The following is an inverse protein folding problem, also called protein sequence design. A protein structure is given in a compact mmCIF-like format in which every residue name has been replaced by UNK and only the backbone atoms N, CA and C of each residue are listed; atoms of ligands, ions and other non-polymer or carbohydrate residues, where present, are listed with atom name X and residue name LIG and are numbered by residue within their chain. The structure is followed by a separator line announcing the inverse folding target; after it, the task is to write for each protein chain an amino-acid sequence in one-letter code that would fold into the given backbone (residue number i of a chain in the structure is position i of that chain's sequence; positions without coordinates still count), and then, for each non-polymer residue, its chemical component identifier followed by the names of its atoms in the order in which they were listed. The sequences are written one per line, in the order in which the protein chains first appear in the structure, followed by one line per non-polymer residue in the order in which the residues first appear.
data_IF_685388747314
#
_entry.id   IF_685388747314
#
_cell.length_a   1.000
_cell.length_b   1.000
_cell.length_c   1.000
_cell.angle_alpha   90.00
_cell.angle_beta   90.00
_cell.angle_gamma   90.00
#
_symmetry.space_group_name_H-M   'P 1'
#
loop_
_entity.id
_entity.type
_entity.pdbx_description
1 polymer ?
#
# COMPACT_ATOMS: atom_id res chain seq x y z
N UNK A 1 -11.77 -10.71 18.54
CA UNK A 1 -10.98 -10.20 16.60
C UNK A 1 -11.86 -9.40 16.34
N UNK A 2 -10.57 -8.17 16.13
CA UNK A 2 -11.73 -7.40 15.42
C UNK A 2 -11.33 -7.23 13.65
N UNK A 3 -12.48 -7.45 12.74
CA UNK A 3 -12.14 -7.16 11.16
C UNK A 3 -12.90 -5.75 10.94
N UNK A 4 -11.74 -5.40 10.35
CA UNK A 4 -11.90 -4.29 9.71
C UNK A 4 -12.59 -4.22 8.44
N UNK A 5 -13.67 -3.45 8.32
CA UNK A 5 -14.64 -4.09 6.59
C UNK A 5 -13.76 -3.09 5.92
N UNK A 6 -13.70 -3.64 4.26
CA UNK A 6 -12.97 -2.79 3.62
C UNK A 6 -13.68 -0.82 3.19
N UNK A 7 -14.27 -0.84 3.72
CA UNK A 7 -15.13 0.30 3.33
C UNK A 7 -14.52 1.67 4.92
N UNK A 8 -13.85 1.05 5.54
CA UNK A 8 -12.96 1.66 6.44
C UNK A 8 -11.55 1.46 6.46
N UNK A 9 -11.15 0.90 5.65
CA UNK A 9 -9.77 0.48 5.23
C UNK A 9 -9.21 1.59 4.58
N UNK A 10 -7.91 2.27 4.54
CA UNK A 10 -7.28 3.14 3.78
C UNK A 10 -6.97 3.25 2.60
N UNK A 11 -7.21 3.57 1.42
CA UNK A 11 -6.99 3.64 -0.11
C UNK A 11 -5.82 4.83 -0.36
N UNK A 12 -5.08 4.47 -1.13
CA UNK A 12 -4.04 5.48 -2.00
C UNK A 12 -4.07 5.36 -3.39
N UNK A 13 -3.51 6.21 -4.55
CA UNK A 13 -3.02 5.69 -5.38
C UNK A 13 -1.67 6.58 -5.93
N UNK A 14 -1.13 6.23 -7.07
CA UNK A 14 -0.01 6.80 -7.77
C UNK A 14 -0.25 6.90 -9.43
N UNK A 15 0.63 8.27 -9.48
CA UNK A 15 -0.04 8.87 -11.00
C UNK A 15 -1.18 8.42 -11.51
N UNK A 16 -2.03 8.93 -10.58
CA UNK A 16 -3.35 9.90 -11.43
C UNK A 16 -3.86 8.27 -11.25
N UNK A 17 -3.90 7.46 -10.13
CA UNK A 17 -4.72 6.28 -10.51
C UNK A 17 -4.27 5.12 -11.40
N UNK A 18 -3.31 5.13 -11.54
CA UNK A 18 -2.84 4.18 -12.56
C UNK A 18 -2.09 3.12 -11.99
N UNK A 19 -1.58 3.36 -10.84
CA UNK A 19 -1.85 1.75 -9.45
C UNK A 19 -2.93 2.81 -8.74
N UNK A 20 -3.05 1.97 -8.03
CA UNK A 20 -4.37 2.08 -6.48
C UNK A 20 -3.83 0.87 -5.78
N UNK A 21 -3.88 1.64 -4.14
CA UNK A 21 -3.74 0.72 -3.28
C UNK A 21 -5.07 0.51 -2.63
N UNK A 22 -4.82 -0.41 -1.81
CA UNK A 22 -5.88 -0.79 -0.59
C UNK A 22 -4.80 -1.00 0.35
N UNK A 23 -5.30 -0.35 1.64
CA UNK A 23 -4.07 -1.00 2.92
C UNK A 23 -4.88 -1.32 3.98
N UNK A 24 -5.15 -2.15 4.70
CA UNK A 24 -6.14 -2.60 5.74
C UNK A 24 -5.81 -1.34 7.05
N UNK A 25 -4.70 -0.95 7.03
CA UNK A 25 -4.30 -0.11 7.93
C UNK A 25 -3.33 0.32 7.11
N UNK A 26 -3.80 1.94 7.15
CA UNK A 26 -3.41 3.18 7.04
C UNK A 26 -2.31 3.73 7.49
N UNK A 27 -1.24 4.93 7.08
CA UNK A 27 -0.70 5.66 7.74
C UNK A 27 -1.62 6.45 9.01
N UNK A 28 -1.01 6.88 9.82
CA UNK A 28 -1.72 7.98 11.07
C UNK A 28 -2.72 8.60 10.88
N UNK A 29 -2.97 9.41 9.49
CA UNK A 29 -2.98 10.42 8.75
C UNK A 29 -4.62 9.88 7.73
N UNK A 30 -4.35 8.22 7.07
CA UNK A 30 -5.57 7.97 6.58
C UNK A 30 -6.37 7.33 7.33
N UNK A 31 -6.50 7.24 8.31
CA UNK A 31 -7.84 6.72 9.00
C UNK A 31 -7.34 6.32 10.48
N UNK A 32 -8.36 6.30 10.76
CA UNK A 32 -8.88 6.18 12.49
C UNK A 32 -8.02 4.42 13.14
N UNK A 33 -7.90 3.56 12.04
CA UNK A 33 -7.24 2.50 12.62
C UNK A 33 -5.56 2.68 13.08
N UNK A 34 -5.73 2.49 14.47
CA UNK A 34 -3.96 2.13 14.69
C UNK A 34 -3.39 0.89 14.24
N UNK A 35 -2.22 0.49 13.83
CA UNK A 35 -1.65 -0.67 14.19
C UNK A 35 -1.57 -1.74 14.91
N UNK A 36 -1.68 -2.69 15.10
CA UNK A 36 -0.88 -3.21 16.13
C UNK A 36 0.20 -3.58 16.73
N UNK A 37 1.07 -3.86 15.44
CA UNK A 37 2.23 -3.97 15.45
C UNK A 37 3.16 -3.09 14.57
N UNK A 38 4.62 -3.12 14.20
CA UNK A 38 5.28 -2.34 13.35
C UNK A 38 5.13 -3.29 11.88
N UNK A 39 4.25 -3.74 11.65
CA UNK A 39 3.97 -4.35 10.60
C UNK A 39 2.67 -3.51 9.53
N UNK A 40 3.02 -2.87 8.38
CA UNK A 40 2.30 -2.44 7.27
C UNK A 40 2.04 -3.06 6.05
N UNK A 41 1.05 -3.37 5.53
CA UNK A 41 1.06 -3.85 4.31
C UNK A 41 0.01 -3.05 3.64
N UNK A 42 -0.19 -2.95 2.12
CA UNK A 42 -0.87 -2.45 0.89
C UNK A 42 -0.71 -3.64 -0.01
N UNK A 43 -1.90 -3.59 -0.72
CA UNK A 43 -2.14 -4.41 -2.24
C UNK A 43 -2.68 -2.92 -2.68
N UNK A 44 -1.42 -3.62 -3.55
CA UNK A 44 -1.42 -2.39 -4.79
C UNK A 44 -1.34 -3.25 -6.11
N UNK A 45 -2.43 -2.48 -6.63
CA UNK A 45 -2.99 -3.01 -8.12
C UNK A 45 -2.26 -2.41 -9.34
N UNK A 46 -1.90 -2.06 -10.00
CA UNK A 46 -1.63 -1.72 -12.18
C UNK A 46 -2.53 -1.63 -12.55
N UNK A 47 -3.16 -0.68 -12.89
CA UNK A 47 -4.83 -0.75 -13.49
C UNK A 47 -3.96 -0.38 -15.39
N UNK A 48 -2.54 -0.17 -14.90
CA UNK A 48 -2.05 0.64 -16.59
C UNK A 48 -0.32 0.64 -16.23
N UNK A 49 0.64 0.62 -17.39
CA UNK A 49 1.90 0.24 -17.16
C UNK A 49 2.41 1.74 -16.58
N UNK A 50 2.65 1.73 -15.44
CA UNK A 50 3.37 2.18 -14.73
C UNK A 50 4.67 2.48 -13.76
N UNK A 51 5.42 3.50 -13.30
CA UNK A 51 6.39 3.31 -11.99
C UNK A 51 6.09 4.31 -10.78
N UNK A 52 6.35 3.94 -9.68
CA UNK A 52 6.41 5.06 -8.75
C UNK A 52 7.60 5.71 -8.90
N UNK A 53 7.80 7.15 -8.61
CA UNK A 53 8.52 7.89 -8.63
C UNK A 53 9.24 7.74 -7.25
N UNK A 54 10.66 8.11 -7.48
CA UNK A 54 11.66 7.95 -6.51
C UNK A 54 11.17 8.80 -5.47
N UNK A 55 11.35 8.33 -3.70
CA UNK A 55 10.64 9.07 -3.04
C UNK A 55 11.67 8.55 -1.52
N UNK A 56 11.93 9.18 -0.65
CA UNK A 56 12.42 8.75 0.51
C UNK A 56 11.87 7.43 1.23
N UNK A 57 12.49 6.53 1.77
CA UNK A 57 12.20 5.31 2.84
C UNK A 57 13.60 5.80 4.43
N UNK A 58 13.10 5.24 5.48
CA UNK A 58 14.02 5.41 6.32
C UNK A 58 13.42 5.20 7.85
N UNK A 59 14.82 3.80 8.52
CA UNK A 59 14.03 3.31 9.48
C UNK A 59 13.41 2.06 9.33
N UNK A 60 12.91 1.17 8.47
CA UNK A 60 12.43 0.11 8.23
C UNK A 60 12.67 -0.50 6.96
N UNK A 61 12.29 -1.76 6.60
CA UNK A 61 12.80 -2.72 5.42
C UNK A 61 11.39 -2.75 4.79
N UNK A 62 11.10 -2.99 3.55
CA UNK A 62 10.34 -2.73 2.24
C UNK A 62 10.68 -4.28 1.67
N UNK A 63 9.27 -5.29 1.59
CA UNK A 63 9.30 -6.66 1.08
C UNK A 63 7.79 -6.39 -0.02
N UNK A 64 8.41 -6.64 -1.29
CA UNK A 64 7.25 -6.40 -2.06
C UNK A 64 6.90 -7.80 -2.96
N UNK A 65 6.11 -8.48 -3.15
CA UNK A 65 5.69 -9.85 -3.60
C UNK A 65 4.74 -9.29 -4.98
N UNK A 66 5.26 -10.16 -5.43
CA UNK A 66 4.67 -9.59 -7.23
C UNK A 66 4.14 -11.17 -7.45
N UNK A 67 2.74 -11.60 -7.29
CA UNK A 67 2.11 -13.06 -7.66
C UNK A 67 1.97 -12.73 -9.07
N UNK A 68 1.55 -11.98 -9.65
CA UNK A 68 0.85 -11.50 -10.58
C UNK A 68 2.01 -10.52 -11.86
N UNK A 69 2.02 -10.95 -12.88
CA UNK A 69 3.06 -9.71 -13.95
C UNK A 69 4.59 -9.30 -13.79
N UNK A 70 5.16 -8.58 -13.67
CA UNK A 70 6.37 -7.87 -13.04
C UNK A 70 6.05 -6.69 -12.21
N UNK A 71 6.78 -7.07 -11.36
CA UNK A 71 7.57 -5.64 -10.66
C UNK A 71 8.91 -4.54 -11.26
N UNK A 72 8.77 -3.21 -11.75
CA UNK A 72 9.48 -2.83 -12.64
C UNK A 72 11.09 -3.22 -11.83
N UNK A 73 10.97 -3.36 -10.24
CA UNK A 73 12.51 -2.95 -9.87
C UNK A 73 12.84 -4.04 -8.76
N UNK A 74 11.97 -5.08 -9.55
CA UNK A 74 12.99 -6.48 -9.07
C UNK A 74 13.25 -7.37 -10.40
#
# INVERSE_FOLDING_TARGET
MRIIPISQQASGAFNNGKIIENKPIGFPQDGFVRPYSSLYWALAEGLLDSTIGLHPHQGFEIMSFCPEGKHPAL
#
